data_IF_654448882289
#
_entry.id   IF_654448882289
#
_cell.length_a   1.000
_cell.length_b   1.000
_cell.length_c   1.000
_cell.angle_alpha   90.00
_cell.angle_beta   90.00
_cell.angle_gamma   90.00
#
_symmetry.space_group_name_H-M   'P 1'
#
loop_
_entity.id
_entity.type
_entity.pdbx_description
1 polymer ?
#
# COMPACT_ATOMS: atom_id res chain seq x y z
N UNK A 1 -44.17 -73.50 41.22
CA UNK A 1 -44.05 -71.98 40.54
C UNK A 1 -42.99 -71.43 39.38
N UNK A 2 -43.52 -71.77 38.27
CA UNK A 2 -43.85 -72.16 37.25
C UNK A 2 -44.81 -70.44 36.75
N UNK A 3 -43.45 -70.29 35.66
CA UNK A 3 -44.06 -70.47 34.60
C UNK A 3 -42.95 -69.46 33.29
N UNK A 4 -42.78 -70.32 31.92
CA UNK A 4 -42.75 -69.91 30.73
C UNK A 4 -43.55 -70.56 29.88
N UNK A 5 -43.38 -70.73 28.62
CA UNK A 5 -42.48 -69.75 27.73
C UNK A 5 -43.76 -68.84 26.67
N UNK A 6 -43.41 -68.38 25.26
CA UNK A 6 -43.34 -67.96 23.94
C UNK A 6 -43.67 -66.26 24.03
N UNK A 7 -44.15 -65.98 22.70
CA UNK A 7 -43.50 -67.00 21.66
C UNK A 7 -42.33 -66.33 20.68
N UNK A 8 -42.17 -66.47 19.35
CA UNK A 8 -41.06 -66.23 18.26
C UNK A 8 -41.82 -65.98 16.90
N UNK A 9 -40.99 -65.21 15.65
CA UNK A 9 -39.91 -64.99 16.09
C UNK A 9 -39.95 -64.09 15.43
N UNK A 10 -39.22 -63.17 13.81
CA UNK A 10 -38.42 -64.19 13.11
C UNK A 10 -37.30 -62.65 11.89
N UNK A 11 -36.36 -63.01 11.56
CA UNK A 11 -35.84 -62.12 10.17
C UNK A 11 -34.85 -60.22 10.80
N UNK A 12 -34.03 -60.53 11.08
CA UNK A 12 -32.64 -60.01 10.73
C UNK A 12 -32.92 -58.68 9.77
N UNK A 13 -31.95 -57.42 9.83
CA UNK A 13 -31.72 -56.60 9.29
C UNK A 13 -29.88 -56.51 9.62
N UNK A 14 -29.04 -56.78 9.16
CA UNK A 14 -27.63 -56.73 9.68
C UNK A 14 -27.36 -55.46 9.15
N UNK A 15 -27.04 -54.13 9.96
CA UNK A 15 -26.10 -52.82 9.34
C UNK A 15 -24.88 -52.85 10.41
N UNK A 16 -23.30 -53.20 9.28
CA UNK A 16 -21.85 -52.59 9.78
C UNK A 16 -21.93 -51.40 9.51
N UNK A 17 -20.58 -50.88 10.04
CA UNK A 17 -20.19 -49.00 9.63
C UNK A 17 -20.83 -48.79 10.96
N UNK A 18 -19.73 -47.28 11.47
CA UNK A 18 -18.31 -47.27 10.82
C UNK A 18 -17.62 -46.53 12.09
N UNK A 19 -16.61 -46.57 11.94
CA UNK A 19 -16.16 -45.95 13.08
C UNK A 19 -15.98 -44.48 13.61
N UNK A 20 -16.55 -43.98 14.39
CA UNK A 20 -16.58 -42.07 14.36
C UNK A 20 -15.15 -42.04 15.31
N UNK A 21 -13.90 -41.59 13.87
CA UNK A 21 -12.83 -41.46 14.44
C UNK A 21 -12.31 -40.23 13.56
N UNK A 22 -11.59 -39.27 13.75
CA UNK A 22 -10.81 -37.97 12.81
C UNK A 22 -11.75 -37.66 11.93
N UNK A 23 -12.76 -37.37 11.63
CA UNK A 23 -12.97 -36.40 11.04
C UNK A 23 -12.11 -35.11 10.62
N UNK A 24 -10.93 -34.78 10.12
CA UNK A 24 -10.02 -33.91 10.08
C UNK A 24 -10.47 -32.66 9.27
N UNK A 25 -11.49 -32.04 10.39
CA UNK A 25 -12.18 -30.62 10.09
C UNK A 25 -10.72 -29.84 9.52
N UNK A 26 -10.87 -29.37 8.63
CA UNK A 26 -9.84 -28.51 7.82
C UNK A 26 -10.09 -27.39 8.22
N UNK A 27 -9.60 -26.81 9.15
CA UNK A 27 -9.83 -25.66 9.27
C UNK A 27 -10.02 -24.35 8.49
N UNK A 28 -11.00 -23.75 7.91
CA UNK A 28 -10.74 -22.81 6.78
C UNK A 28 -9.72 -21.56 7.31
N UNK A 29 -8.60 -20.99 6.97
CA UNK A 29 -7.45 -20.07 7.13
C UNK A 29 -7.83 -18.54 6.76
N UNK A 30 -8.19 -18.27 8.17
CA UNK A 30 -8.58 -17.33 8.50
C UNK A 30 -8.27 -15.66 7.91
N UNK A 31 -8.29 -14.77 7.17
CA UNK A 31 -7.50 -14.05 6.29
C UNK A 31 -8.02 -12.78 7.20
N UNK A 32 -7.14 -12.21 7.76
CA UNK A 32 -7.06 -10.73 8.08
C UNK A 32 -6.28 -9.66 7.30
N UNK A 33 -7.06 -8.78 7.59
CA UNK A 33 -6.58 -7.21 6.93
C UNK A 33 -7.55 -6.44 7.72
N UNK A 34 -6.58 -4.93 7.86
CA UNK A 34 -7.55 -4.20 8.20
C UNK A 34 -8.62 -3.66 7.37
N UNK A 35 -9.78 -4.01 8.85
CA UNK A 35 -11.26 -3.91 8.62
C UNK A 35 -11.77 -2.52 8.03
N UNK A 36 -12.74 -2.74 7.30
CA UNK A 36 -13.85 -1.79 6.70
C UNK A 36 -13.12 -0.20 5.99
N UNK A 37 -12.99 0.87 6.06
CA UNK A 37 -12.44 2.42 5.38
C UNK A 37 -11.82 2.54 5.68
N UNK A 38 -10.46 2.48 5.05
CA UNK A 38 -9.22 3.41 5.47
C UNK A 38 -9.32 4.42 5.29
N UNK A 39 -8.79 5.45 6.16
CA UNK A 39 -8.83 6.70 5.75
C UNK A 39 -7.30 7.14 5.74
N UNK A 40 -6.79 8.15 5.04
CA UNK A 40 -5.10 8.41 5.02
C UNK A 40 -5.41 10.05 4.18
N UNK A 41 -4.47 10.85 4.61
CA UNK A 41 -4.61 12.26 3.98
C UNK A 41 -3.17 12.17 3.25
N UNK A 42 -3.16 12.90 2.02
CA UNK A 42 -2.27 12.95 1.02
C UNK A 42 -0.85 13.13 1.96
N UNK A 43 0.70 12.31 1.47
CA UNK A 43 2.24 12.41 1.73
C UNK A 43 1.49 11.98 3.23
N UNK A 44 0.39 11.36 3.59
CA UNK A 44 0.81 10.37 4.93
C UNK A 44 1.42 9.31 4.24
N UNK A 45 2.02 8.13 4.75
CA UNK A 45 2.57 6.80 4.73
C UNK A 45 0.90 5.62 5.07
N UNK A 46 1.02 4.75 4.16
CA UNK A 46 -0.05 3.36 4.21
C UNK A 46 0.73 2.29 4.69
N UNK A 47 0.45 1.35 5.63
CA UNK A 47 0.74 0.28 5.78
C UNK A 47 -0.65 -0.84 5.67
N UNK A 48 -0.48 -1.52 5.13
CA UNK A 48 -1.00 -2.60 4.94
C UNK A 48 -0.67 -4.18 5.14
N UNK A 49 -1.12 -4.92 6.34
CA UNK A 49 -0.40 -6.05 6.81
C UNK A 49 -1.87 -6.76 6.09
N UNK A 50 -1.53 -8.38 5.50
CA UNK A 50 -2.17 -9.41 5.31
C UNK A 50 -1.62 -10.94 6.09
N UNK A 51 -2.51 -11.12 6.89
CA UNK A 51 -2.03 -12.45 7.68
C UNK A 51 -2.92 -13.27 7.34
N UNK A 52 -2.44 -14.64 7.03
CA UNK A 52 -3.43 -15.78 7.01
C UNK A 52 -2.76 -16.82 8.67
N UNK A 53 -4.16 -17.04 9.17
CA UNK A 53 -4.44 -17.50 9.99
C UNK A 53 -3.97 -19.03 9.62
N UNK A 54 -2.93 -20.21 9.59
CA UNK A 54 -3.02 -21.57 9.30
C UNK A 54 -1.72 -22.43 9.18
N UNK A 55 -1.53 -23.40 9.51
CA UNK A 55 -0.60 -24.02 9.61
C UNK A 55 0.18 -24.62 8.56
N UNK A 56 -0.37 -24.76 6.97
CA UNK A 56 0.07 -24.51 5.84
C UNK A 56 0.63 -23.25 5.29
N UNK A 57 1.11 -23.54 4.64
CA UNK A 57 2.15 -22.20 3.73
C UNK A 57 1.25 -21.21 2.69
N UNK A 58 0.87 -20.78 2.40
CA UNK A 58 0.55 -19.34 1.39
C UNK A 58 1.60 -18.50 0.69
N UNK A 59 1.70 -18.50 -0.61
CA UNK A 59 1.77 -17.45 -1.51
C UNK A 59 1.20 -16.17 -1.56
N UNK A 60 1.32 -15.02 -0.76
CA UNK A 60 0.27 -14.00 -0.22
C UNK A 60 0.53 -12.93 -1.70
N UNK A 61 0.36 -12.29 -2.04
CA UNK A 61 0.12 -11.38 -2.98
C UNK A 61 -1.03 -10.18 -2.75
N UNK A 62 -0.24 -8.59 -2.58
CA UNK A 62 -1.28 -7.33 -3.09
C UNK A 62 -1.17 -7.36 -4.15
N UNK A 63 -2.56 -7.23 -4.65
CA UNK A 63 -3.68 -6.20 -5.84
C UNK A 63 -3.44 -4.65 -5.37
N UNK A 64 -3.29 -3.62 -6.16
CA UNK A 64 -3.69 -2.55 -5.85
C UNK A 64 -4.04 -1.68 -6.86
N UNK A 65 -4.84 -0.81 -6.51
CA UNK A 65 -6.04 -0.37 -7.99
C UNK A 65 -5.50 0.79 -8.56
N UNK A 66 -4.23 0.64 -8.53
CA UNK A 66 -2.94 1.90 -9.79
C UNK A 66 -2.01 0.75 -10.35
N UNK A 67 -1.54 1.60 -11.40
CA UNK A 67 -0.68 1.10 -12.40
C UNK A 67 0.81 0.84 -11.30
N UNK A 68 0.85 -0.52 -11.44
CA UNK A 68 2.34 -0.99 -10.55
C UNK A 68 3.46 -0.73 -11.52
N UNK A 69 3.37 -0.21 -13.14
CA UNK A 69 4.47 0.18 -13.69
C UNK A 69 4.95 1.55 -13.14
N UNK A 70 3.90 2.63 -13.12
CA UNK A 70 4.27 4.24 -12.44
C UNK A 70 4.66 4.14 -11.00
N UNK A 71 4.34 3.69 -10.53
CA UNK A 71 4.72 3.60 -8.16
C UNK A 71 5.16 2.84 -7.69
N UNK A 72 5.99 1.60 -8.36
CA UNK A 72 7.12 1.19 -8.16
C UNK A 72 7.75 1.59 -7.01
N UNK A 73 8.63 2.59 -7.06
CA UNK A 73 9.64 3.06 -6.24
C UNK A 73 8.59 3.58 -4.95
N UNK A 74 7.28 4.06 -5.07
CA UNK A 74 6.49 4.40 -3.74
C UNK A 74 6.36 2.90 -2.94
N UNK A 75 5.92 1.74 -3.52
CA UNK A 75 5.44 0.72 -3.18
C UNK A 75 6.72 -0.17 -2.90
N UNK A 76 6.63 -0.59 -1.48
CA UNK A 76 7.55 -1.84 -0.80
C UNK A 76 6.63 -2.80 -0.37
N UNK A 77 7.12 -4.04 -0.51
CA UNK A 77 6.54 -5.28 -0.22
C UNK A 77 7.41 -6.14 0.86
N UNK A 78 6.96 -6.75 1.62
CA UNK A 78 7.80 -6.85 2.86
C UNK A 78 7.23 -8.34 3.17
N UNK A 79 8.41 -9.36 3.24
CA UNK A 79 7.69 -10.83 3.59
C UNK A 79 8.67 -10.79 4.93
N UNK A 80 7.13 -10.77 5.88
CA UNK A 80 7.80 -10.80 7.83
C UNK A 80 7.83 -11.98 8.21
N UNK A 81 6.70 -12.22 7.60
CA UNK A 81 6.52 -14.12 8.06
C UNK A 81 5.55 -15.17 7.07
N UNK A 82 6.21 -16.64 7.13
CA UNK A 82 5.93 -17.29 5.95
C UNK A 82 4.30 -17.15 5.48
N UNK A 83 3.21 -16.34 6.31
CA UNK A 83 1.75 -16.50 6.33
C UNK A 83 1.36 -14.66 6.70
N UNK A 84 2.44 -13.87 6.44
CA UNK A 84 2.37 -12.49 6.26
C UNK A 84 2.76 -11.73 5.59
N UNK A 85 1.91 -10.57 5.09
CA UNK A 85 3.16 -9.57 4.07
C UNK A 85 2.73 -8.16 4.17
N UNK A 86 3.20 -7.48 4.03
CA UNK A 86 3.15 -6.12 4.61
C UNK A 86 3.29 -5.81 3.32
N UNK A 87 2.07 -4.37 2.59
CA UNK A 87 2.57 -3.41 1.53
C UNK A 87 2.62 -1.97 2.59
N UNK A 88 3.62 -1.56 1.78
CA UNK A 88 3.81 -0.06 2.88
C UNK A 88 3.99 0.92 1.25
N UNK A 89 3.22 1.96 1.43
CA UNK A 89 3.10 2.72 -0.01
C UNK A 89 3.38 4.21 0.66
N UNK A 90 4.70 5.10 0.66
CA UNK A 90 5.11 6.00 0.93
C UNK A 90 4.49 7.27 0.13
N UNK A 91 4.26 8.29 0.71
CA UNK A 91 4.09 9.86 0.36
C UNK A 91 2.81 9.12 -0.64
N UNK A 92 0.99 9.36 0.14
CA UNK A 92 0.46 8.61 -0.42
C UNK A 92 -0.13 10.08 -1.47
N UNK A 93 -0.99 9.74 -2.75
CA UNK A 93 -1.47 10.61 -3.35
C UNK A 93 -2.91 10.50 -3.80
N UNK A 94 -3.59 11.43 -3.93
CA UNK A 94 -5.08 11.33 -3.90
C UNK A 94 -5.50 10.20 -4.81
N UNK A 95 -4.70 10.00 -5.98
CA UNK A 95 -4.68 8.83 -6.81
C UNK A 95 -4.93 7.47 -5.89
N UNK A 96 -4.14 7.19 -5.04
CA UNK A 96 -3.62 6.00 -4.31
C UNK A 96 -5.04 5.26 -3.65
N UNK A 97 -6.08 6.07 -3.74
CA UNK A 97 -7.33 5.94 -3.50
C UNK A 97 -8.02 4.82 -4.21
N UNK A 98 -8.40 3.43 -3.39
CA UNK A 98 -9.47 2.83 -4.20
C UNK A 98 -9.47 1.42 -3.57
N UNK A 99 -9.57 -0.35 -3.97
CA UNK A 99 -9.68 -1.18 -3.52
C UNK A 99 -7.70 -2.06 -3.85
N UNK A 100 -8.18 -2.15 -2.37
CA UNK A 100 -6.13 -3.34 -1.77
C UNK A 100 -6.77 -4.58 -1.65
N UNK A 101 -6.70 -5.55 -2.38
CA UNK A 101 -6.91 -6.74 -2.57
C UNK A 101 -5.72 -7.34 -2.35
N UNK A 102 -5.57 -8.40 -0.58
CA UNK A 102 -4.89 -9.20 -0.16
C UNK A 102 -5.32 -10.70 -1.18
N UNK A 103 -4.53 -11.19 -2.08
CA UNK A 103 -4.80 -12.70 -2.24
C UNK A 103 -3.69 -13.42 -1.92
N UNK A 104 -4.29 -14.38 -1.11
CA UNK A 104 -3.52 -15.92 -0.68
C UNK A 104 -3.71 -16.75 -1.92
N UNK A 105 -2.61 -17.27 -2.47
CA UNK A 105 -2.67 -18.76 -2.65
C UNK A 105 -1.76 -19.98 -2.11
N UNK A 106 -2.33 -21.31 -1.69
CA UNK A 106 -1.72 -22.29 -1.06
C UNK A 106 -0.42 -22.21 -2.20
N UNK A 107 0.88 -22.43 -1.50
CA UNK A 107 1.85 -22.99 -1.65
C UNK A 107 2.40 -23.96 -2.31
N UNK A 108 1.78 -25.56 -2.74
CA UNK A 108 1.73 -26.15 -3.52
C UNK A 108 0.95 -25.97 -4.65
N UNK A 109 1.41 -25.95 -6.06
CA UNK A 109 0.11 -25.23 -7.21
C UNK A 109 -0.45 -26.22 -7.33
N UNK A 110 -0.66 -27.71 -7.11
CA UNK A 110 -1.60 -28.88 -7.10
C UNK A 110 -2.41 -28.94 -6.28
N UNK A 111 -2.73 -27.95 -4.94
CA UNK A 111 -4.11 -27.50 -4.07
C UNK A 111 -4.46 -26.30 -4.36
N UNK A 112 -5.82 -26.09 -5.14
CA UNK A 112 -6.45 -25.29 -5.88
C UNK A 112 -7.31 -24.31 -4.65
N UNK A 113 -6.74 -24.06 -3.55
CA UNK A 113 -7.23 -23.24 -2.62
C UNK A 113 -6.18 -21.88 -2.71
N UNK A 114 -7.31 -20.93 -3.30
CA UNK A 114 -7.34 -19.56 -3.12
C UNK A 114 -8.62 -18.61 -2.62
N UNK A 115 -7.71 -17.77 -1.61
CA UNK A 115 -8.59 -16.64 -0.78
C UNK A 115 -8.16 -15.17 -1.01
N UNK A 116 -9.77 -14.23 -0.84
CA UNK A 116 -8.90 -12.74 -1.42
C UNK A 116 -9.39 -12.25 -0.19
N UNK A 117 -9.27 -11.01 0.56
CA UNK A 117 -9.89 -9.61 0.81
C UNK A 117 -9.36 -8.62 0.33
N UNK A 118 -10.43 -7.80 0.71
CA UNK A 118 -10.64 -6.69 -0.03
C UNK A 118 -10.42 -5.68 1.18
N UNK A 119 -9.67 -4.28 0.92
CA UNK A 119 -9.98 -3.31 2.10
C UNK A 119 -9.99 -1.58 1.32
N UNK A 120 -10.68 -0.92 1.19
CA UNK A 120 -11.28 0.32 0.64
C UNK A 120 -10.31 1.39 1.30
N UNK A 121 -9.24 1.92 0.70
CA UNK A 121 -8.35 2.53 1.19
C UNK A 121 -9.29 4.19 1.01
N UNK A 122 -8.88 5.34 0.95
CA UNK A 122 -9.45 6.88 0.93
C UNK A 122 -8.44 7.77 1.53
N UNK A 123 -7.80 7.99 0.51
CA UNK A 123 -6.49 9.15 0.36
C UNK A 123 -7.24 11.04 0.15
N UNK A 124 -7.32 11.48 1.03
CA UNK A 124 -7.33 12.78 0.86
C UNK A 124 -7.15 14.01 1.21
N UNK A 125 -6.55 15.00 0.56
CA UNK A 125 -6.33 16.61 1.40
C UNK A 125 -7.10 17.14 2.48
N UNK A 126 -8.19 16.50 2.52
CA UNK A 126 -9.23 17.22 3.55
C UNK A 126 -8.98 17.65 4.97
N UNK A 127 -8.63 18.77 5.00
CA UNK A 127 -8.10 19.71 6.50
C UNK A 127 -9.15 19.27 7.74
N UNK A 128 -9.35 18.72 8.62
CA UNK A 128 -10.47 19.30 9.49
C UNK A 128 -10.81 20.69 9.92
N UNK A 129 -11.54 21.52 9.68
CA UNK A 129 -11.87 23.31 9.85
C UNK A 129 -11.18 23.32 11.27
N UNK A 130 -10.23 23.95 11.09
CA UNK A 130 -9.20 24.93 12.17
C UNK A 130 -8.17 24.04 12.38
N UNK A 131 -7.94 22.99 11.70
CA UNK A 131 -6.52 22.40 12.08
C UNK A 131 -5.78 22.46 10.36
N UNK A 132 -5.14 23.30 10.01
CA UNK A 132 -3.97 23.21 8.77
C UNK A 132 -2.98 22.46 9.92
N UNK A 133 -2.46 20.92 9.05
CA UNK A 133 -0.98 20.27 9.43
C UNK A 133 0.14 21.69 9.41
N UNK A 134 1.04 21.74 10.44
CA UNK A 134 2.20 22.95 10.58
C UNK A 134 2.59 22.57 9.50
N UNK A 135 3.37 23.22 8.76
CA UNK A 135 3.96 22.84 7.70
C UNK A 135 5.44 22.24 7.98
N UNK A 136 5.58 21.25 7.81
CA UNK A 136 6.68 20.17 7.59
C UNK A 136 8.30 20.74 7.25
N UNK A 137 9.36 20.34 8.09
CA UNK A 137 10.42 20.84 7.19
C UNK A 137 11.06 20.94 5.67
N UNK A 138 10.18 20.10 4.61
CA UNK A 138 10.70 20.32 4.10
C UNK A 138 8.92 20.59 2.75
N UNK A 139 8.30 21.62 3.28
CA UNK A 139 7.45 22.62 2.53
C UNK A 139 7.42 23.49 2.77
N UNK A 140 7.25 24.21 1.72
CA UNK A 140 6.58 25.52 1.01
C UNK A 140 5.49 25.91 1.78
N UNK A 141 5.44 27.32 2.15
CA UNK A 141 4.12 28.02 2.94
C UNK A 141 3.32 28.76 2.04
N UNK A 142 2.15 28.83 1.46
CA UNK A 142 1.65 29.70 0.25
C UNK A 142 1.12 31.24 1.33
N UNK A 143 0.99 31.70 0.48
CA UNK A 143 0.90 33.22 1.11
C UNK A 143 -0.66 32.74 2.00
N UNK A 144 -1.61 32.10 0.95
CA UNK A 144 -2.83 31.89 1.84
C UNK A 144 -3.01 30.72 3.22
N UNK A 145 -1.66 30.29 3.30
CA UNK A 145 -1.34 29.58 4.36
C UNK A 145 -1.72 27.95 4.39
N UNK A 146 -1.21 27.89 2.94
CA UNK A 146 -1.34 26.02 2.39
C UNK A 146 -0.23 25.82 2.22
N UNK A 147 0.06 24.61 2.82
CA UNK A 147 1.68 23.92 2.25
C UNK A 147 1.45 23.18 1.33
N UNK A 148 2.76 23.41 0.41
CA UNK A 148 3.00 22.55 -0.71
C UNK A 148 4.38 21.68 -0.45
N UNK A 149 4.79 20.38 -0.74
CA UNK A 149 6.16 20.07 -1.33
C UNK A 149 7.27 21.26 -1.68
N UNK A 150 8.12 21.01 -1.09
CA UNK A 150 9.28 22.41 -1.52
C UNK A 150 9.91 21.91 -2.58
N UNK A 151 9.77 20.90 -2.98
CA UNK A 151 10.15 20.55 -4.66
C UNK A 151 8.97 21.37 -5.74
N UNK A 152 7.98 21.55 -5.41
CA UNK A 152 7.23 22.98 -6.30
C UNK A 152 7.43 24.06 -5.94
N UNK A 153 7.93 24.83 -5.33
CA UNK A 153 8.18 26.13 -4.99
C UNK A 153 9.21 26.55 -6.05
N UNK A 154 8.79 27.00 -6.86
CA UNK A 154 9.46 27.90 -7.79
C UNK A 154 10.04 26.53 -8.75
N UNK A 155 8.96 26.05 -9.04
CA UNK A 155 9.11 24.65 -10.06
C UNK A 155 9.03 25.46 -11.76
N UNK A 156 8.29 26.13 -11.76
CA UNK A 156 7.92 27.38 -12.79
C UNK A 156 6.42 26.47 -13.21
N UNK A 157 5.84 26.36 -12.25
CA UNK A 157 3.99 25.69 -11.98
C UNK A 157 3.65 26.42 -10.99
N UNK A 158 2.41 27.39 -11.55
CA UNK A 158 1.31 27.32 -9.60
C UNK A 158 0.87 25.91 -9.18
N UNK A 159 1.16 25.74 -8.45
CA UNK A 159 0.97 24.67 -7.63
C UNK A 159 -0.09 25.21 -6.05
N UNK A 160 0.10 26.22 -5.46
CA UNK A 160 -0.49 27.39 -4.41
C UNK A 160 -1.71 27.59 -5.31
N UNK A 161 -2.67 27.70 -4.56
CA UNK A 161 -3.85 28.53 -5.30
C UNK A 161 -4.35 29.69 -5.60
N UNK A 162 -3.14 30.54 -4.94
CA UNK A 162 -2.45 32.19 -4.65
C UNK A 162 -1.16 32.38 -5.78
N UNK A 163 -0.62 31.43 -6.55
CA UNK A 163 0.46 31.51 -7.34
C UNK A 163 1.67 32.35 -6.10
N UNK A 164 1.47 32.48 -4.67
CA UNK A 164 2.40 32.65 -3.96
C UNK A 164 3.97 31.69 -4.11
N UNK A 165 3.76 30.31 -4.88
CA UNK A 165 5.12 29.85 -5.08
C UNK A 165 5.79 29.84 -6.33
N UNK A 166 5.20 30.87 -7.33
CA UNK A 166 5.56 31.47 -8.37
C UNK A 166 6.01 32.72 -8.57
N UNK A 167 5.72 33.13 -7.04
CA UNK A 167 5.95 34.58 -7.10
C UNK A 167 7.50 35.37 -7.33
N UNK A 168 7.67 36.34 -7.75
CA UNK A 168 9.22 36.62 -8.39
C UNK A 168 9.75 37.12 -6.81
N UNK A 169 9.21 37.68 -5.75
CA UNK A 169 9.55 37.88 -4.73
C UNK A 169 9.77 37.01 -4.01
N UNK A 170 9.86 35.51 -4.34
CA UNK A 170 10.29 34.38 -3.77
C UNK A 170 11.28 34.18 -4.85
N UNK A 171 11.08 33.80 -5.69
CA UNK A 171 11.84 33.04 -7.23
C UNK A 171 13.13 33.74 -7.75
N UNK A 172 12.97 35.00 -7.43
CA UNK A 172 13.47 35.89 -8.84
C UNK A 172 13.39 36.19 -9.94
N UNK A 173 13.62 36.75 -10.70
CA UNK A 173 13.63 36.65 -11.79
C UNK A 173 14.16 36.04 -13.15
N UNK A 174 14.08 34.85 -12.93
CA UNK A 174 14.37 33.39 -13.57
C UNK A 174 14.04 32.42 -12.47
N UNK A 175 12.86 31.57 -12.42
CA UNK A 175 12.99 30.83 -11.37
C UNK A 175 13.34 29.15 -11.83
N UNK A 176 14.02 29.68 -12.86
CA UNK A 176 14.95 28.16 -13.08
C UNK A 176 16.48 28.60 -13.19
N UNK A 177 16.66 29.65 -12.41
CA UNK A 177 18.00 29.99 -12.11
C UNK A 177 19.01 28.72 -11.29
N UNK A 178 19.89 27.96 -11.64
CA UNK A 178 20.75 27.37 -10.84
C UNK A 178 20.01 25.78 -10.58
N UNK A 179 18.77 26.04 -11.42
CA UNK A 179 17.84 24.82 -11.12
C UNK A 179 18.05 23.52 -12.77
N UNK A 180 17.74 22.38 -12.67
CA UNK A 180 17.59 21.32 -13.72
C UNK A 180 16.34 21.17 -14.37
N UNK A 181 16.19 22.29 -15.29
CA UNK A 181 15.18 22.14 -16.28
C UNK A 181 14.63 20.24 -16.74
N UNK A 182 13.29 20.16 -16.79
CA UNK A 182 12.69 19.40 -17.14
C UNK A 182 12.17 19.14 -18.53
N UNK A 183 11.50 17.83 -18.76
CA UNK A 183 11.12 17.69 -19.93
C UNK A 183 9.53 18.25 -20.27
N UNK A 184 9.08 18.06 -19.39
CA UNK A 184 7.38 18.56 -19.09
C UNK A 184 7.30 20.16 -18.70
N UNK A 185 8.76 20.74 -18.48
CA UNK A 185 9.60 22.46 -18.43
C UNK A 185 9.03 23.00 -16.99
N UNK A 186 9.04 21.97 -16.16
CA UNK A 186 9.74 22.07 -14.76
C UNK A 186 10.96 22.49 -14.31
N UNK A 187 11.37 23.06 -13.04
CA UNK A 187 12.51 22.62 -12.80
C UNK A 187 12.77 22.63 -11.59
N UNK A 188 13.68 21.69 -11.48
CA UNK A 188 14.18 20.80 -10.22
C UNK A 188 14.88 21.49 -9.57
N UNK A 189 15.33 21.89 -8.53
CA UNK A 189 16.53 22.27 -7.39
C UNK A 189 17.50 20.95 -7.73
N UNK A 190 18.77 21.13 -8.05
CA UNK A 190 19.65 20.10 -8.30
C UNK A 190 20.01 18.84 -7.08
N UNK A 191 19.70 19.37 -5.86
CA UNK A 191 19.33 19.16 -4.47
C UNK A 191 18.50 17.92 -4.88
N UNK A 192 17.30 17.59 -5.84
CA UNK A 192 16.35 16.66 -5.92
C UNK A 192 17.01 15.54 -6.57
N UNK A 193 18.68 15.81 -7.48
CA UNK A 193 18.35 15.36 -8.33
C UNK A 193 20.24 14.53 -7.84
N UNK A 194 20.00 13.52 -6.91
CA UNK A 194 21.13 13.04 -6.45
C UNK A 194 20.84 11.17 -6.60
N UNK A 195 22.36 10.82 -6.37
CA UNK A 195 22.27 8.96 -6.59
C UNK A 195 22.24 8.28 -5.00
N UNK A 196 21.17 8.05 -4.42
CA UNK A 196 21.18 7.06 -2.65
C UNK A 196 22.50 6.26 -2.98
N UNK A 197 22.45 5.85 -4.19
CA UNK A 197 23.54 4.44 -3.97
C UNK A 197 25.14 5.14 -3.95
N UNK A 198 25.32 5.98 -3.99
CA UNK A 198 26.64 7.01 -3.83
C UNK A 198 26.87 8.08 -2.78
N UNK A 199 25.41 8.88 -2.71
CA UNK A 199 25.43 9.59 -1.79
C UNK A 199 24.82 9.97 -0.48
N UNK A 200 25.14 9.58 0.90
CA UNK A 200 24.29 9.18 2.25
C UNK A 200 23.39 10.18 2.43
N UNK A 201 23.54 11.34 2.14
CA UNK A 201 23.01 12.70 2.36
C UNK A 201 21.97 12.76 1.27
N UNK A 202 21.18 11.86 0.28
CA UNK A 202 20.64 11.81 -0.62
C UNK A 202 19.38 11.37 0.15
N UNK A 203 18.44 12.49 0.31
CA UNK A 203 17.02 12.30 1.27
C UNK A 203 15.85 12.02 -0.16
N UNK A 204 16.07 12.00 -1.30
CA UNK A 204 15.71 11.74 -2.61
C UNK A 204 16.08 10.76 -3.48
N UNK A 205 14.72 9.39 -2.95
CA UNK A 205 14.73 8.02 -4.08
C UNK A 205 14.38 8.03 -5.16
N UNK A 206 13.50 9.29 -5.48
CA UNK A 206 13.15 9.52 -6.84
C UNK A 206 14.60 9.63 -7.93
N UNK A 207 15.18 9.19 -8.62
CA UNK A 207 15.72 9.55 -9.67
C UNK A 207 15.12 9.76 -11.25
N UNK A 208 14.54 10.84 -10.42
CA UNK A 208 13.82 11.58 -11.89
C UNK A 208 14.25 11.89 -12.92
N UNK A 209 13.28 11.51 -13.78
CA UNK A 209 13.61 10.92 -15.24
C UNK A 209 14.87 12.50 -15.80
N UNK A 210 14.30 13.20 -15.60
CA UNK A 210 15.82 15.04 -16.04
C UNK A 210 16.56 14.69 -15.53
N UNK A 211 17.07 14.01 -14.04
CA UNK A 211 18.20 14.04 -13.72
C UNK A 211 18.93 13.20 -14.39
N UNK A 212 18.45 12.52 -15.00
CA UNK A 212 19.47 10.99 -15.43
C UNK A 212 20.45 12.38 -16.94
N UNK A 213 20.24 13.02 -17.33
CA UNK A 213 21.20 14.30 -18.14
C UNK A 213 21.71 14.94 -17.17
N UNK A 214 21.90 14.95 -15.91
CA UNK A 214 22.53 15.63 -14.89
C UNK A 214 23.73 14.46 -14.10
N UNK A 215 23.40 13.46 -13.47
CA UNK A 215 24.01 12.31 -13.26
C UNK A 215 25.00 11.35 -14.15
N UNK A 216 24.95 11.86 -15.35
CA UNK A 216 25.48 11.66 -16.92
C UNK A 216 26.86 11.81 -16.61
N UNK A 217 27.30 13.29 -16.32
CA UNK A 217 28.37 13.98 -16.53
C UNK A 217 28.54 15.32 -14.94
N UNK A 218 29.07 14.00 -14.23
CA UNK A 218 29.93 14.03 -12.72
C UNK A 218 30.22 13.02 -12.75
#
# INVERSE_FOLDING_TARGET
>A
MDILPSFRQLLAVVVLFGAVHGSSESEEPVITVPSGKVTRRVEDDLNLTCRVASKERYRITWVIPQDKVRQAHRIKIEEVHFNERTVTIYHLEEPDSGWYTCVARHHDPSVNRVFNRTVHVSVSAYTLPGRRPPCYNQSFVCGNGHCIPKRFACDGRVDCLDSSDEAPEHCGPDPCEDKVLCEDRRCLPRSLCCDPAMQPDCRVTLVLPCCKKYLANT
#
